data_IF_154081464597
#
_entry.id   IF_154081464597
#
_cell.length_a   1.000
_cell.length_b   1.000
_cell.length_c   1.000
_cell.angle_alpha   90.00
_cell.angle_beta   90.00
_cell.angle_gamma   90.00
#
_symmetry.space_group_name_H-M   'P 1'
#
loop_
_entity.id
_entity.type
_entity.pdbx_description
1 polymer ?
#
# COMPACT_ATOMS: atom_id res chain seq x y z
N UNK A 1 12.03 -9.48 21.07
CA UNK A 1 11.28 -8.41 20.47
C UNK A 1 9.63 -8.42 20.94
N UNK A 2 9.18 -7.16 21.27
CA UNK A 2 7.54 -7.83 22.19
C UNK A 2 6.69 -8.19 20.70
N UNK A 3 5.91 -9.46 21.03
CA UNK A 3 4.87 -10.24 20.22
C UNK A 3 4.75 -9.01 19.10
N UNK A 4 3.55 -8.34 19.72
CA UNK A 4 3.00 -7.39 18.98
C UNK A 4 3.79 -6.48 17.84
N UNK A 5 5.22 -5.61 18.59
CA UNK A 5 5.77 -5.10 17.25
C UNK A 5 6.09 -6.23 16.35
N UNK A 6 6.33 -7.37 16.59
CA UNK A 6 6.63 -8.36 15.64
C UNK A 6 4.83 -8.60 14.08
N UNK A 7 4.19 -8.52 14.94
CA UNK A 7 2.64 -8.50 14.38
C UNK A 7 2.87 -7.11 13.43
N UNK A 8 2.89 -5.81 14.10
CA UNK A 8 3.34 -4.89 13.69
C UNK A 8 3.91 -4.21 12.02
N UNK A 9 5.22 -4.91 12.27
CA UNK A 9 6.29 -5.09 11.22
C UNK A 9 6.18 -5.64 10.49
N UNK A 10 5.22 -7.35 10.68
CA UNK A 10 5.14 -8.11 9.32
C UNK A 10 3.99 -7.20 8.95
N UNK A 11 2.79 -6.69 9.53
CA UNK A 11 1.48 -6.04 8.67
C UNK A 11 1.84 -4.87 8.10
N UNK A 12 2.59 -4.04 8.43
CA UNK A 12 3.83 -2.83 7.69
C UNK A 12 4.10 -3.28 6.29
N UNK A 13 4.58 -4.25 6.35
CA UNK A 13 5.71 -5.06 5.27
C UNK A 13 4.39 -5.56 4.36
N UNK A 14 3.62 -6.21 4.31
CA UNK A 14 2.87 -6.85 3.51
C UNK A 14 1.50 -5.49 3.12
N UNK A 15 1.19 -4.44 3.79
CA UNK A 15 0.52 -3.44 3.35
C UNK A 15 1.75 -2.38 2.66
N UNK A 16 2.76 -2.41 2.88
CA UNK A 16 4.07 -1.44 1.99
C UNK A 16 3.83 -2.54 0.64
N UNK A 17 4.04 -3.79 0.90
CA UNK A 17 4.67 -4.63 -0.46
C UNK A 17 3.00 -4.51 -1.55
N UNK A 18 1.99 -4.59 -1.12
CA UNK A 18 0.93 -4.76 -1.65
C UNK A 18 0.45 -3.28 -2.10
N UNK A 19 0.41 -2.79 -1.84
CA UNK A 19 0.40 -0.82 -2.01
C UNK A 19 1.37 -0.27 -3.19
N UNK A 20 2.82 -1.17 -3.12
CA UNK A 20 3.41 -0.49 -3.66
C UNK A 20 3.47 -1.53 -5.45
N UNK A 21 2.46 -2.43 -5.26
CA UNK A 21 2.35 -3.20 -5.77
C UNK A 21 1.37 -2.86 -7.10
N UNK A 22 0.36 -2.02 -6.40
CA UNK A 22 -0.83 -1.56 -7.09
C UNK A 22 -0.43 0.02 -7.56
N UNK A 23 -0.07 1.07 -6.71
CA UNK A 23 0.57 1.57 -7.30
C UNK A 23 1.55 2.02 -8.45
N UNK A 24 2.49 0.24 -8.79
CA UNK A 24 3.27 0.21 -10.01
C UNK A 24 2.19 0.11 -10.76
N UNK A 25 1.11 -0.71 -10.92
CA UNK A 25 0.54 -0.75 -12.11
C UNK A 25 -0.48 0.65 -12.55
N UNK A 26 -0.75 1.25 -11.60
CA UNK A 26 -1.25 2.07 -11.89
C UNK A 26 -0.42 3.33 -13.12
N UNK A 27 0.73 3.09 -12.29
CA UNK A 27 1.79 4.03 -12.55
C UNK A 27 2.15 3.36 -14.24
N UNK A 28 2.31 1.87 -14.55
CA UNK A 28 2.42 1.53 -15.72
C UNK A 28 1.56 1.55 -16.51
N UNK A 29 0.39 1.15 -15.74
CA UNK A 29 -0.65 2.19 -16.86
C UNK A 29 -1.00 3.82 -17.88
N UNK A 30 -0.55 4.38 -16.50
CA UNK A 30 -0.55 5.88 -17.29
C UNK A 30 1.05 5.89 -17.62
N UNK A 31 2.28 5.45 -17.36
CA UNK A 31 3.34 5.45 -18.21
C UNK A 31 3.14 5.05 -19.65
N UNK A 32 2.28 3.74 -19.90
CA UNK A 32 2.01 3.01 -21.18
C UNK A 32 0.84 4.19 -21.98
N UNK A 33 0.53 4.94 -21.54
CA UNK A 33 -0.39 5.85 -22.60
C UNK A 33 0.50 7.23 -22.63
N UNK A 34 1.23 7.31 -22.18
CA UNK A 34 2.43 8.64 -22.39
C UNK A 34 3.26 7.80 -23.48
N UNK A 35 3.52 6.67 -23.87
CA UNK A 35 4.64 6.30 -24.58
C UNK A 35 4.26 6.69 -26.11
N UNK A 36 4.44 7.11 -26.61
CA UNK A 36 4.28 7.03 -28.41
C UNK A 36 5.63 6.32 -29.38
N UNK A 37 5.08 6.19 -30.23
CA UNK A 37 5.68 5.25 -31.61
C UNK A 37 7.45 5.59 -31.52
N UNK A 38 7.78 6.61 -30.94
CA UNK A 38 8.69 7.44 -30.88
C UNK A 38 9.92 7.19 -29.64
N UNK A 39 8.85 6.67 -28.79
CA UNK A 39 9.81 6.17 -27.57
C UNK A 39 9.85 7.65 -26.32
N UNK A 40 10.33 7.58 -25.22
CA UNK A 40 10.52 8.62 -24.12
C UNK A 40 11.09 9.67 -24.52
N UNK A 41 10.06 10.80 -24.97
CA UNK A 41 11.03 12.74 -24.90
C UNK A 41 10.78 13.04 -23.46
N UNK A 42 11.60 14.23 -23.66
CA UNK A 42 11.43 14.96 -22.63
C UNK A 42 10.33 15.78 -22.16
N UNK A 43 9.31 16.05 -22.98
CA UNK A 43 7.86 16.14 -22.87
C UNK A 43 7.04 15.36 -21.70
N UNK A 44 7.77 14.21 -22.59
CA UNK A 44 6.31 12.86 -21.87
C UNK A 44 7.24 12.78 -20.40
N UNK A 45 9.07 12.78 -20.10
CA UNK A 45 9.09 13.16 -19.03
C UNK A 45 8.48 13.80 -17.89
N UNK A 46 8.18 15.06 -18.50
CA UNK A 46 7.64 16.07 -17.91
C UNK A 46 6.19 16.15 -17.31
N UNK A 47 5.27 15.57 -18.52
CA UNK A 47 4.39 14.93 -18.12
C UNK A 47 4.07 13.72 -16.76
N UNK A 48 4.87 12.88 -16.71
CA UNK A 48 5.35 11.67 -16.27
C UNK A 48 5.77 12.33 -14.37
N UNK A 49 6.63 13.21 -14.81
CA UNK A 49 7.44 13.86 -13.51
C UNK A 49 5.95 15.03 -12.54
N UNK A 50 4.84 15.47 -13.62
CA UNK A 50 4.38 16.43 -13.28
C UNK A 50 2.96 16.06 -12.80
N UNK A 51 2.46 15.08 -13.43
CA UNK A 51 0.84 15.04 -13.93
C UNK A 51 0.55 13.02 -13.06
N UNK A 52 1.93 12.47 -13.74
CA UNK A 52 1.51 10.90 -13.33
C UNK A 52 1.61 10.76 -12.34
N UNK A 53 3.21 11.10 -11.59
CA UNK A 53 3.80 10.71 -10.20
C UNK A 53 3.03 11.35 -9.21
N UNK A 54 2.36 12.48 -9.33
CA UNK A 54 1.41 13.01 -7.83
C UNK A 54 0.39 12.10 -8.06
N UNK A 55 -0.12 11.78 -8.94
CA UNK A 55 -1.76 11.18 -9.07
C UNK A 55 -1.09 9.82 -8.58
N UNK A 56 0.08 9.05 -8.80
CA UNK A 56 0.58 7.64 -8.37
C UNK A 56 0.83 8.08 -6.75
N UNK A 57 1.38 9.52 -6.18
CA UNK A 57 1.41 9.21 -4.82
C UNK A 57 0.52 9.08 -3.88
N UNK A 58 -0.59 10.27 -4.81
CA UNK A 58 -1.84 10.48 -3.86
C UNK A 58 -2.48 9.07 -4.01
N UNK A 59 -2.50 8.31 -4.55
CA UNK A 59 -3.07 6.79 -4.41
C UNK A 59 -2.50 6.19 -3.84
N UNK A 60 -1.27 6.02 -3.54
CA UNK A 60 -0.01 5.43 -2.80
C UNK A 60 -0.54 5.50 -1.21
N UNK A 61 -0.49 7.21 -0.75
CA UNK A 61 -0.87 7.57 0.32
C UNK A 61 -2.19 7.01 0.77
N UNK A 62 -3.09 7.17 -0.23
CA UNK A 62 -4.25 7.28 0.39
C UNK A 62 -5.02 5.36 0.54
N UNK A 63 -4.44 4.78 -0.48
CA UNK A 63 -4.34 2.92 -0.26
C UNK A 63 -3.52 2.70 1.20
N UNK A 64 -2.20 3.34 0.88
CA UNK A 64 -1.83 2.61 1.93
C UNK A 64 -2.14 2.89 3.52
N UNK A 65 -2.72 4.20 3.70
CA UNK A 65 -3.49 4.29 4.69
C UNK A 65 -4.70 3.69 5.22
N UNK A 66 -5.70 3.60 3.97
CA UNK A 66 -6.88 2.46 4.25
C UNK A 66 -6.54 1.24 4.68
N UNK A 67 -5.46 0.68 3.85
CA UNK A 67 -5.08 -1.08 4.23
C UNK A 67 -4.27 -1.25 5.03
N UNK A 68 -3.18 0.07 5.92
CA UNK A 68 -2.90 -0.25 7.24
C UNK A 68 -3.54 0.16 8.53
N UNK A 69 -4.63 0.85 8.14
CA UNK A 69 -5.70 1.47 9.29
C UNK A 69 -6.61 -0.21 9.24
N UNK A 70 -6.79 -0.93 8.31
CA UNK A 70 -7.79 -2.00 8.37
C UNK A 70 -6.89 -3.16 8.92
N UNK A 71 -5.70 -3.07 8.50
CA UNK A 71 -4.97 -4.32 8.94
C UNK A 71 -4.87 -4.53 10.64
N UNK A 72 -4.00 -2.74 10.79
CA UNK A 72 -4.45 -2.61 12.32
C UNK A 72 -5.42 -2.84 13.49
N UNK A 73 -6.82 -2.77 12.66
CA UNK A 73 -7.66 -3.41 13.09
C UNK A 73 -8.21 -4.29 13.13
N UNK A 74 -7.84 -5.33 12.14
CA UNK A 74 -8.28 -6.84 12.06
C UNK A 74 -6.97 -7.05 13.59
N UNK A 75 -5.75 -7.06 13.60
CA UNK A 75 -4.91 -7.22 14.38
C UNK A 75 -5.48 -7.20 15.61
N UNK A 76 -6.03 -5.96 16.17
CA UNK A 76 -6.86 -5.85 17.58
C UNK A 76 -7.49 -6.64 17.90
N UNK A 77 -8.76 -6.82 16.86
CA UNK A 77 -9.89 -7.24 16.95
C UNK A 77 -9.49 -9.28 17.25
N UNK A 78 -8.31 -9.40 16.22
CA UNK A 78 -7.93 -11.08 16.38
C UNK A 78 -7.25 -11.02 18.41
N UNK A 79 -6.21 -10.20 18.60
CA UNK A 79 -6.03 -10.13 19.86
C UNK A 79 -6.90 -10.05 20.61
N UNK A 80 -8.23 -9.61 20.80
CA UNK A 80 -9.77 -9.37 21.24
C UNK A 80 -10.30 -10.73 21.60
N UNK A 81 -10.41 -11.60 20.60
CA UNK A 81 -11.20 -12.34 20.27
C UNK A 81 -10.29 -14.28 20.59
N UNK A 82 -8.38 -13.60 20.72
CA UNK A 82 -7.93 -14.98 21.35
C UNK A 82 -8.16 -14.89 23.05
N UNK A 83 -7.91 -13.30 23.39
CA UNK A 83 -8.12 -13.49 24.96
C UNK A 83 -9.87 -13.19 25.28
N UNK A 84 -10.47 -13.46 24.72
CA UNK A 84 -12.03 -13.92 24.75
C UNK A 84 -12.20 -15.49 25.14
N UNK A 85 -11.57 -16.36 23.98
CA UNK A 85 -11.46 -17.46 23.91
C UNK A 85 -11.08 -17.98 24.61
N UNK A 86 -9.92 -17.32 25.48
CA UNK A 86 -8.82 -18.31 26.53
C UNK A 86 -9.58 -18.00 27.68
N UNK A 87 -10.29 -16.87 27.99
CA UNK A 87 -11.16 -16.59 29.29
C UNK A 87 -12.60 -17.47 29.39
N UNK A 88 -13.35 -17.96 27.77
CA UNK A 88 -14.44 -18.72 27.53
C UNK A 88 -13.84 -20.16 28.16
N UNK A 89 -12.38 -20.70 27.68
CA UNK A 89 -11.59 -22.15 28.42
C UNK A 89 -11.59 -22.51 29.65
N UNK A 90 -11.18 -21.10 30.35
CA UNK A 90 -10.53 -21.41 31.42
C UNK A 90 -11.71 -21.25 32.28
#
# INVERSE_FOLDING_TARGET
MNTIGSIISKSMLIVTATVSFETYQVLKGLLGKSYNDHGFSFYLFRVFLFEHLPVGAKFFIKTFLNKLKKSLIDSFMSVIETKFCMYLIA
#
